data_IF_089172198882
#
_entry.id   IF_089172198882
#
_cell.length_a   1.000
_cell.length_b   1.000
_cell.length_c   1.000
_cell.angle_alpha   90.00
_cell.angle_beta   90.00
_cell.angle_gamma   90.00
#
_symmetry.space_group_name_H-M   'P 1'
#
loop_
_entity.id
_entity.type
_entity.pdbx_description
1 polymer ?
#
# COMPACT_ATOMS: atom_id res chain seq x y z
N UNK A 1 35.45 -27.20 7.36
CA UNK A 1 35.07 -26.97 8.57
C UNK A 1 36.07 -27.47 9.67
N UNK A 2 36.28 -26.24 10.08
CA UNK A 2 36.97 -26.57 11.47
C UNK A 2 36.70 -27.77 12.46
N UNK A 3 37.62 -28.67 12.86
CA UNK A 3 37.50 -29.72 13.51
C UNK A 3 37.16 -29.92 15.30
N UNK A 4 36.91 -27.93 15.59
CA UNK A 4 36.93 -28.36 17.14
C UNK A 4 35.63 -27.41 16.91
N UNK A 5 35.15 -27.81 17.94
CA UNK A 5 33.65 -26.85 18.39
C UNK A 5 34.01 -25.21 18.49
N UNK A 6 32.94 -24.66 18.61
CA UNK A 6 33.15 -23.17 18.93
C UNK A 6 33.02 -22.71 20.40
N UNK A 7 33.65 -21.89 20.64
CA UNK A 7 33.04 -21.60 22.50
C UNK A 7 32.00 -21.41 23.24
N UNK A 8 31.60 -21.73 24.13
CA UNK A 8 30.19 -21.40 24.79
C UNK A 8 30.07 -20.03 25.08
N UNK A 9 28.68 -19.52 25.05
CA UNK A 9 28.40 -18.21 25.49
C UNK A 9 28.91 -17.98 27.36
N UNK A 10 29.17 -19.16 27.96
CA UNK A 10 30.04 -19.20 29.71
C UNK A 10 31.25 -19.02 29.21
N UNK A 11 32.02 -19.50 28.37
CA UNK A 11 33.41 -19.42 28.10
C UNK A 11 33.61 -17.84 27.36
N UNK A 12 32.86 -17.36 26.58
CA UNK A 12 33.44 -16.27 26.23
C UNK A 12 33.09 -15.10 26.61
N UNK A 13 32.30 -15.26 27.72
CA UNK A 13 32.17 -14.26 29.30
C UNK A 13 32.95 -14.59 30.43
N UNK A 14 33.54 -15.70 30.32
CA UNK A 14 34.62 -15.89 31.53
C UNK A 14 35.88 -15.29 31.04
N UNK A 15 35.97 -15.22 29.65
CA UNK A 15 37.24 -14.76 28.79
C UNK A 15 36.78 -13.13 28.96
N UNK A 16 35.92 -12.48 28.53
CA UNK A 16 36.24 -11.15 28.44
C UNK A 16 36.43 -10.78 30.11
N UNK A 17 35.53 -11.01 31.12
CA UNK A 17 36.16 -10.70 31.95
C UNK A 17 37.21 -10.87 32.59
N UNK A 18 37.62 -11.96 32.53
CA UNK A 18 39.44 -12.50 33.31
C UNK A 18 40.38 -11.16 32.46
N UNK A 19 39.63 -11.11 31.30
CA UNK A 19 40.25 -10.52 30.19
C UNK A 19 40.91 -8.87 31.00
N UNK A 20 39.61 -8.06 31.13
CA UNK A 20 39.68 -7.30 31.50
C UNK A 20 40.03 -6.54 33.03
N UNK A 21 40.25 -7.86 33.90
CA UNK A 21 41.33 -7.83 34.58
C UNK A 21 42.59 -8.11 34.97
N UNK A 22 43.03 -7.89 33.56
CA UNK A 22 44.86 -8.30 32.99
C UNK A 22 45.27 -9.40 33.57
N UNK A 23 44.43 -10.73 33.85
CA UNK A 23 44.70 -11.71 33.75
C UNK A 23 45.41 -12.37 32.63
N UNK A 24 46.92 -13.74 33.20
CA UNK A 24 47.07 -14.00 32.24
C UNK A 24 46.47 -14.99 31.59
N UNK A 25 46.97 -15.17 30.18
CA UNK A 25 46.06 -15.80 28.95
C UNK A 25 46.00 -17.46 29.82
N UNK A 26 46.95 -18.01 29.96
CA UNK A 26 47.09 -19.12 30.83
C UNK A 26 45.73 -19.58 32.24
N UNK A 27 46.05 -18.35 32.93
CA UNK A 27 44.90 -18.22 33.85
C UNK A 27 43.40 -18.28 33.09
N UNK A 28 42.87 -17.06 32.49
CA UNK A 28 41.78 -17.35 31.46
C UNK A 28 41.39 -19.07 31.08
N UNK A 29 42.50 -19.58 30.42
CA UNK A 29 42.27 -20.73 29.69
C UNK A 29 41.83 -22.11 31.19
N UNK A 30 42.63 -22.15 32.06
CA UNK A 30 42.24 -22.68 33.06
C UNK A 30 40.50 -22.58 33.59
N UNK A 31 40.52 -21.46 33.84
CA UNK A 31 38.99 -21.01 34.49
C UNK A 31 37.79 -21.05 33.09
N UNK A 32 38.10 -20.32 32.10
CA UNK A 32 37.25 -21.01 30.80
C UNK A 32 36.85 -22.38 30.67
N UNK A 33 38.18 -23.30 30.92
CA UNK A 33 37.80 -24.87 30.74
C UNK A 33 38.35 -24.94 29.45
N UNK A 34 39.15 -24.19 28.53
CA UNK A 34 39.60 -24.50 27.34
C UNK A 34 40.98 -23.55 27.16
N UNK A 35 41.59 -24.17 25.68
CA UNK A 35 42.94 -24.35 25.21
C UNK A 35 43.38 -22.53 25.88
N UNK A 36 44.93 -22.17 25.65
CA UNK A 36 45.15 -21.23 25.50
C UNK A 36 45.64 -20.54 24.27
N UNK A 37 45.13 -21.19 23.12
CA UNK A 37 45.18 -20.65 22.25
C UNK A 37 44.07 -20.09 21.46
N UNK A 38 42.89 -21.16 22.28
CA UNK A 38 41.21 -20.55 21.75
C UNK A 38 40.73 -19.45 22.52
N UNK A 39 41.36 -18.41 23.85
CA UNK A 39 41.58 -17.67 24.00
C UNK A 39 42.32 -16.57 23.73
N UNK A 40 43.70 -16.64 23.01
CA UNK A 40 44.52 -15.90 22.64
C UNK A 40 43.37 -15.77 20.91
N UNK A 41 43.06 -16.51 20.14
CA UNK A 41 42.43 -16.36 19.04
C UNK A 41 40.95 -15.95 19.21
N UNK A 42 39.90 -15.96 20.27
CA UNK A 42 38.97 -14.93 20.88
C UNK A 42 39.16 -13.46 20.88
N UNK A 43 40.34 -13.78 21.95
CA UNK A 43 40.85 -11.92 22.17
C UNK A 43 40.95 -11.38 20.53
N UNK A 44 42.03 -11.92 20.14
CA UNK A 44 42.35 -11.18 18.75
C UNK A 44 41.57 -11.40 17.71
N UNK A 45 40.32 -11.67 18.07
CA UNK A 45 38.90 -11.28 16.88
C UNK A 45 38.45 -10.95 16.87
N UNK A 46 37.84 -10.59 18.54
CA UNK A 46 37.32 -8.91 18.94
C UNK A 46 38.23 -7.82 18.85
N UNK A 47 39.12 -7.46 19.08
CA UNK A 47 39.99 -6.82 18.96
C UNK A 47 40.21 -6.18 17.68
N UNK A 48 40.46 -7.47 16.91
CA UNK A 48 40.38 -7.09 15.14
C UNK A 48 39.50 -6.41 14.28
N UNK A 49 37.40 -6.53 15.24
CA UNK A 49 36.81 -6.30 14.73
C UNK A 49 36.58 -7.18 13.43
N UNK A 50 37.14 -8.66 13.01
CA UNK A 50 37.30 -9.30 11.55
C UNK A 50 35.52 -9.24 10.95
N UNK A 51 35.21 -8.67 10.48
CA UNK A 51 33.98 -8.84 9.50
C UNK A 51 33.63 -10.08 9.37
N UNK A 52 32.40 -10.91 9.64
CA UNK A 52 32.67 -12.06 9.57
C UNK A 52 32.49 -12.42 8.08
N UNK A 53 33.25 -13.22 7.50
CA UNK A 53 33.41 -13.16 6.21
C UNK A 53 32.66 -14.40 5.27
N UNK A 54 31.56 -13.79 5.35
CA UNK A 54 30.70 -15.23 4.95
C UNK A 54 30.47 -15.10 3.40
N UNK A 55 29.98 -15.87 2.67
CA UNK A 55 29.94 -16.47 1.36
C UNK A 55 29.60 -14.98 0.72
N UNK A 56 30.86 -14.69 -0.31
CA UNK A 56 30.51 -13.55 -1.01
C UNK A 56 29.45 -13.90 -1.96
N UNK A 57 28.57 -12.69 -1.99
CA UNK A 57 27.30 -12.71 -2.78
C UNK A 57 27.61 -12.62 -4.40
N UNK A 58 26.44 -14.03 -5.25
CA UNK A 58 26.50 -14.13 -6.38
C UNK A 58 26.65 -13.05 -7.31
N UNK A 59 25.94 -12.09 -6.94
CA UNK A 59 25.79 -11.22 -7.98
C UNK A 59 26.59 -9.93 -7.16
N UNK A 60 27.18 -8.81 -8.50
CA UNK A 60 27.84 -7.82 -8.25
C UNK A 60 27.00 -6.55 -7.93
N UNK A 61 27.36 -5.52 -7.72
CA UNK A 61 26.29 -4.02 -7.57
C UNK A 61 26.06 -3.37 -8.24
N UNK A 62 26.50 -4.02 -9.97
CA UNK A 62 26.40 -3.58 -11.55
C UNK A 62 25.42 -4.09 -11.77
N UNK A 63 25.13 -5.45 -11.45
CA UNK A 63 23.94 -6.25 -11.76
C UNK A 63 22.47 -5.57 -11.10
N UNK A 64 22.61 -5.53 -9.81
CA UNK A 64 21.90 -4.90 -9.23
C UNK A 64 21.40 -3.81 -9.97
N UNK A 65 22.22 -2.80 -10.12
CA UNK A 65 21.63 -1.48 -10.89
C UNK A 65 20.81 -1.59 -11.74
N UNK A 66 21.41 -2.90 -13.21
CA UNK A 66 20.40 -3.01 -14.00
C UNK A 66 19.49 -3.42 -13.80
N UNK A 67 19.02 -4.31 -12.82
CA UNK A 67 17.92 -4.79 -12.22
C UNK A 67 16.92 -3.87 -11.42
N UNK A 68 17.57 -2.89 -11.29
CA UNK A 68 16.39 -1.55 -10.59
C UNK A 68 16.37 -0.51 -11.60
N UNK A 69 16.94 -0.97 -12.66
CA UNK A 69 16.45 0.22 -14.16
C UNK A 69 15.39 -0.54 -14.54
N UNK A 70 15.44 -1.58 -14.72
CA UNK A 70 14.83 -2.25 -15.07
C UNK A 70 13.10 -2.12 -14.79
N UNK A 71 13.08 -2.81 -13.34
CA UNK A 71 12.35 -2.16 -11.95
C UNK A 71 11.63 -1.04 -12.83
N UNK A 72 12.21 -0.27 -12.65
CA UNK A 72 12.01 0.99 -12.57
C UNK A 72 11.14 1.79 -14.41
N UNK A 73 11.71 1.07 -14.86
CA UNK A 73 10.80 1.30 -16.51
C UNK A 73 9.90 0.89 -16.26
N UNK A 74 9.47 -0.61 -16.00
CA UNK A 74 8.27 -2.12 -16.08
C UNK A 74 8.01 -1.79 -14.42
N UNK A 75 7.34 -0.80 -13.37
CA UNK A 75 6.65 -1.22 -12.11
C UNK A 75 5.73 -2.17 -11.67
N UNK A 76 5.17 -2.06 -13.27
CA UNK A 76 3.81 -3.60 -13.18
C UNK A 76 4.10 -4.88 -13.70
N UNK A 77 5.42 -5.05 -14.09
CA UNK A 77 5.84 -6.32 -14.73
C UNK A 77 6.05 -7.46 -13.88
N UNK A 78 5.79 -8.70 -14.15
CA UNK A 78 5.78 -9.77 -13.31
C UNK A 78 7.24 -9.85 -13.11
N UNK A 79 7.33 -11.09 -12.21
CA UNK A 79 8.86 -11.48 -11.71
C UNK A 79 9.60 -12.19 -12.75
N UNK A 80 8.68 -13.20 -13.14
CA UNK A 80 8.91 -13.74 -14.60
C UNK A 80 9.63 -12.62 -15.90
N UNK A 81 8.94 -12.17 -16.24
CA UNK A 81 9.06 -10.61 -17.33
C UNK A 81 10.54 -10.08 -16.64
N UNK A 82 10.49 -9.61 -15.30
CA UNK A 82 11.28 -8.79 -14.64
C UNK A 82 12.91 -10.18 -14.57
N UNK A 83 12.81 -10.98 -14.40
CA UNK A 83 13.70 -12.29 -14.49
C UNK A 83 14.31 -12.14 -15.69
N UNK A 84 13.21 -12.53 -17.01
CA UNK A 84 13.01 -12.37 -18.41
C UNK A 84 14.67 -11.50 -19.08
N UNK A 85 14.24 -10.19 -18.80
CA UNK A 85 14.62 -8.83 -19.12
C UNK A 85 16.17 -8.80 -17.78
N UNK A 86 16.34 -9.44 -17.50
CA UNK A 86 17.49 -9.23 -16.36
C UNK A 86 18.49 -9.78 -17.36
N UNK A 87 18.12 -11.04 -17.65
CA UNK A 87 18.70 -12.31 -18.21
C UNK A 87 19.31 -11.94 -19.44
N UNK A 88 18.36 -11.27 -20.14
CA UNK A 88 18.81 -10.98 -21.87
C UNK A 88 19.56 -9.46 -21.46
N UNK A 89 19.84 -8.92 -20.45
CA UNK A 89 20.96 -7.32 -20.29
C UNK A 89 22.09 -8.31 -19.83
N UNK A 90 22.32 -9.70 -19.86
CA UNK A 90 23.37 -10.48 -19.83
C UNK A 90 23.55 -11.02 -17.93
N UNK A 91 23.03 -11.02 -17.34
CA UNK A 91 22.74 -11.40 -15.96
C UNK A 91 22.43 -12.99 -15.78
N UNK A 92 23.22 -13.68 -15.56
CA UNK A 92 22.63 -15.31 -15.30
C UNK A 92 22.33 -15.18 -14.24
N UNK A 93 21.31 -15.09 -13.58
CA UNK A 93 20.65 -15.56 -11.93
C UNK A 93 19.01 -16.77 -12.08
N UNK A 94 19.04 -16.84 -11.17
CA UNK A 94 17.29 -17.95 -10.84
C UNK A 94 16.65 -16.55 -10.70
N UNK A 95 15.42 -17.15 -10.94
CA UNK A 95 14.17 -16.38 -10.75
C UNK A 95 14.56 -16.08 -8.93
N UNK A 96 14.62 -17.12 -8.42
CA UNK A 96 14.73 -16.77 -7.20
C UNK A 96 15.55 -16.10 -6.16
N UNK A 97 16.69 -15.97 -7.47
CA UNK A 97 18.15 -14.75 -7.45
C UNK A 97 17.19 -13.56 -7.46
N UNK A 98 16.42 -13.49 -8.44
CA UNK A 98 16.45 -12.36 -9.09
C UNK A 98 15.18 -11.57 -7.92
N UNK A 99 13.75 -12.57 -7.19
CA UNK A 99 13.19 -12.27 -6.47
C UNK A 99 14.10 -11.67 -4.71
N UNK A 100 15.01 -11.88 -4.72
CA UNK A 100 15.77 -12.10 -3.61
C UNK A 100 16.26 -10.91 -3.31
N UNK A 101 17.03 -10.26 -4.64
CA UNK A 101 18.09 -9.22 -5.25
C UNK A 101 16.47 -7.59 -4.81
N UNK A 102 15.28 -7.97 -5.59
CA UNK A 102 14.28 -7.12 -5.51
C UNK A 102 14.27 -6.85 -4.16
N UNK A 103 13.56 -7.86 -3.24
CA UNK A 103 13.29 -7.66 -1.50
C UNK A 103 14.83 -7.20 -0.63
N UNK A 104 15.99 -7.22 -1.04
CA UNK A 104 17.08 -6.87 -0.46
C UNK A 104 17.27 -5.10 -0.86
N UNK A 105 17.18 -5.02 -2.25
CA UNK A 105 16.60 -3.46 -2.35
C UNK A 105 15.29 -2.90 -2.07
N UNK A 106 14.65 -3.14 -1.12
CA UNK A 106 13.32 -2.84 -0.72
C UNK A 106 12.20 -3.04 -1.42
N UNK A 107 12.08 -4.14 -2.44
CA UNK A 107 10.80 -4.04 -3.78
C UNK A 107 10.05 -5.25 -3.11
N UNK A 108 9.14 -4.58 -3.09
CA UNK A 108 8.07 -5.81 -2.52
C UNK A 108 6.57 -6.00 -3.30
N UNK A 109 6.68 -6.77 -3.68
CA UNK A 109 4.75 -7.05 -4.89
C UNK A 109 3.69 -6.31 -3.56
N UNK A 110 2.85 -5.70 -4.25
CA UNK A 110 1.92 -4.69 -3.39
C UNK A 110 0.89 -4.82 -4.93
N UNK A 111 -0.68 -4.47 -4.09
CA UNK A 111 -1.63 -4.08 -4.70
C UNK A 111 -1.72 -2.31 -4.74
N UNK A 112 -1.44 -2.10 -6.34
CA UNK A 112 -1.45 -0.55 -6.68
C UNK A 112 -2.63 0.09 -6.10
N UNK A 113 -2.35 1.29 -5.75
CA UNK A 113 -3.64 2.08 -5.11
C UNK A 113 -4.46 2.84 -6.32
N UNK A 114 -5.44 2.41 -6.77
CA UNK A 114 -6.70 2.65 -7.36
C UNK A 114 -6.98 4.29 -7.23
N UNK A 115 -6.98 5.00 -7.93
CA UNK A 115 -6.66 6.58 -7.67
C UNK A 115 -7.70 7.43 -9.14
N UNK A 116 -8.77 8.04 -9.11
CA UNK A 116 -9.34 9.01 -10.30
C UNK A 116 -7.64 9.27 -10.79
N UNK A 117 -7.77 9.24 -12.57
CA UNK A 117 -7.00 10.23 -13.05
C UNK A 117 -7.50 11.78 -12.79
N UNK A 118 -6.21 12.24 -12.20
CA UNK A 118 -6.51 14.21 -12.10
C UNK A 118 -6.11 15.17 -13.71
N UNK A 119 -6.19 15.64 -14.22
CA UNK A 119 -5.61 16.62 -15.30
C UNK A 119 -5.05 17.95 -14.19
N UNK A 120 -3.99 18.06 -14.74
CA UNK A 120 -3.17 19.33 -13.90
C UNK A 120 -4.24 20.36 -13.65
N UNK A 121 -4.86 21.17 -14.57
CA UNK A 121 -6.23 22.61 -14.18
C UNK A 121 -7.01 21.92 -12.42
N UNK A 122 -7.21 20.27 -12.79
CA UNK A 122 -7.99 19.89 -11.53
C UNK A 122 -7.35 19.80 -10.67
N UNK A 123 -5.90 19.39 -10.23
CA UNK A 123 -4.93 19.30 -9.39
C UNK A 123 -5.04 20.77 -8.83
N UNK A 124 -4.35 21.56 -9.64
CA UNK A 124 -4.26 23.14 -9.23
C UNK A 124 -5.46 23.51 -8.66
N UNK A 125 -6.67 23.39 -8.95
CA UNK A 125 -8.33 23.75 -8.12
C UNK A 125 -8.06 23.00 -7.11
N UNK A 126 -7.34 21.90 -6.87
CA UNK A 126 -8.12 21.19 -5.66
C UNK A 126 -6.87 21.61 -4.66
N UNK A 127 -5.95 22.18 -5.20
CA UNK A 127 -4.61 22.36 -4.10
C UNK A 127 -5.11 23.89 -3.93
N UNK A 128 -5.53 25.06 -4.85
CA UNK A 128 -6.22 26.55 -4.04
C UNK A 128 -6.79 26.28 -3.31
N UNK A 129 -8.00 25.18 -3.39
CA UNK A 129 -9.26 25.25 -2.57
C UNK A 129 -8.65 24.35 -1.24
N UNK A 130 -7.67 23.78 -0.71
CA UNK A 130 -7.22 22.80 0.16
C UNK A 130 -6.32 23.88 0.96
N UNK A 131 -5.86 25.19 0.51
CA UNK A 131 -4.79 25.93 0.86
C UNK A 131 -5.80 27.09 1.39
N UNK A 132 -6.83 27.47 1.12
CA UNK A 132 -7.94 28.13 1.25
C UNK A 132 -8.78 28.01 2.26
N UNK A 133 -8.88 26.97 2.56
CA UNK A 133 -9.61 26.54 3.82
C UNK A 133 -8.54 25.37 4.57
N UNK A 134 -7.44 25.54 4.79
CA UNK A 134 -6.33 24.70 5.54
C UNK A 134 -6.29 25.63 6.68
N UNK A 135 -6.44 27.08 7.38
CA UNK A 135 -6.62 27.25 8.43
C UNK A 135 -8.13 27.66 8.60
N UNK A 136 -9.07 27.16 8.25
CA UNK A 136 -10.64 26.94 8.75
C UNK A 136 -10.53 26.77 10.39
N UNK A 137 -11.38 27.52 10.66
CA UNK A 137 -11.71 26.88 12.25
C UNK A 137 -12.63 25.89 12.28
N UNK A 138 -12.92 25.29 13.29
CA UNK A 138 -13.79 24.31 13.61
C UNK A 138 -15.02 25.06 13.69
N UNK A 139 -15.52 26.36 13.81
CA UNK A 139 -16.72 27.22 13.66
C UNK A 139 -17.19 27.31 12.03
N UNK A 140 -16.21 27.37 11.44
CA UNK A 140 -16.06 27.65 10.05
C UNK A 140 -16.29 26.09 9.11
N UNK A 141 -16.02 24.65 9.57
CA UNK A 141 -16.44 23.78 8.71
C UNK A 141 -17.66 23.69 9.88
N UNK A 142 -18.03 23.96 10.74
CA UNK A 142 -19.38 23.29 11.44
C UNK A 142 -20.36 24.05 10.64
N UNK A 143 -20.42 24.97 9.76
CA UNK A 143 -21.29 25.80 8.75
C UNK A 143 -21.43 25.08 7.36
N UNK A 144 -20.65 24.11 7.13
CA UNK A 144 -20.99 23.49 5.81
C UNK A 144 -21.46 22.16 5.98
N UNK A 145 -22.69 21.91 4.81
CA UNK A 145 -23.42 21.46 4.15
C UNK A 145 -22.93 20.31 3.29
N UNK A 146 -22.15 19.22 3.81
CA UNK A 146 -21.94 18.14 2.41
C UNK A 146 -22.89 17.37 1.83
N UNK A 147 -23.51 17.48 0.66
CA UNK A 147 -24.47 16.67 -0.09
C UNK A 147 -23.62 15.92 -1.15
N UNK A 148 -24.17 14.79 -1.21
CA UNK A 148 -23.53 13.59 -2.25
C UNK A 148 -24.62 12.51 -3.06
N UNK A 149 -24.66 12.74 -3.84
CA UNK A 149 -25.40 10.72 -4.68
C UNK A 149 -24.24 10.32 -4.34
N UNK A 150 -24.97 8.73 -3.86
CA UNK A 150 -24.07 7.42 -3.98
C UNK A 150 -25.29 6.66 -4.26
N UNK A 151 -24.82 5.47 -5.73
CA UNK A 151 -25.20 4.23 -5.97
C UNK A 151 -24.85 2.29 -5.20
N UNK A 152 -25.58 2.54 -4.45
CA UNK A 152 -26.08 1.07 -3.69
C UNK A 152 -26.28 0.03 -4.57
N UNK A 153 -25.52 -0.82 -4.96
CA UNK A 153 -26.00 -2.13 -5.88
C UNK A 153 -26.31 -3.43 -4.86
N UNK A 154 -27.71 -3.70 -5.09
CA UNK A 154 -28.34 -4.58 -4.28
C UNK A 154 -27.61 -6.17 -4.64
N UNK A 155 -27.16 -6.52 -5.42
CA UNK A 155 -26.63 -7.77 -5.60
C UNK A 155 -24.68 -7.50 -5.59
N UNK A 156 -24.07 -7.58 -4.14
CA UNK A 156 -22.79 -8.24 -3.74
C UNK A 156 -21.38 -6.98 -3.74
N UNK A 157 -21.26 -6.59 -3.10
CA UNK A 157 -19.69 -5.94 -3.04
C UNK A 157 -18.69 -6.51 -4.08
N UNK A 158 -17.67 -5.72 -4.19
CA UNK A 158 -16.81 -6.24 -5.55
C UNK A 158 -15.55 -7.66 -5.22
N UNK A 159 -16.01 -8.09 -3.83
CA UNK A 159 -15.45 -10.20 -3.74
C UNK A 159 -16.18 -10.91 -3.25
N UNK A 160 -17.20 -10.95 -4.24
CA UNK A 160 -18.48 -12.09 -3.82
C UNK A 160 -17.31 -13.18 -2.81
N UNK A 161 -18.44 -15.03 -2.30
CA UNK A 161 -17.79 -15.32 -1.87
C UNK A 161 -16.64 -16.26 -2.64
N UNK A 162 -15.42 -16.62 -1.78
CA UNK A 162 -13.87 -17.08 -2.57
C UNK A 162 -14.54 -18.63 -2.90
N UNK A 163 -14.38 -19.29 -3.87
CA UNK A 163 -15.02 -20.62 -4.85
C UNK A 163 -13.66 -21.80 -4.31
N UNK A 164 -13.61 -22.74 -3.44
CA UNK A 164 -12.75 -23.87 -3.23
C UNK A 164 -12.70 -24.18 -4.88
N UNK A 165 -11.46 -24.52 -6.04
CA UNK A 165 -11.59 -25.05 -6.76
C UNK A 165 -10.14 -25.87 -7.58
N UNK A 166 -9.94 -27.16 -7.33
CA UNK A 166 -8.94 -27.64 -8.40
C UNK A 166 -7.98 -27.06 -9.35
N UNK A 167 -6.85 -26.96 -9.36
CA UNK A 167 -6.09 -26.70 -10.29
C UNK A 167 -7.09 -27.38 -11.85
N UNK A 168 -6.88 -26.43 -12.54
CA UNK A 168 -7.94 -26.22 -14.10
C UNK A 168 -9.28 -26.36 -14.44
N UNK A 169 -9.66 -26.22 -12.59
CA UNK A 169 -11.59 -26.14 -12.68
C UNK A 169 -11.87 -24.71 -12.51
N UNK A 170 -10.35 -23.98 -13.03
CA UNK A 170 -11.25 -22.33 -13.09
C UNK A 170 -12.68 -21.87 -14.10
N UNK A 171 -12.26 -22.50 -14.90
CA UNK A 171 -13.67 -22.21 -16.24
C UNK A 171 -14.70 -23.48 -15.98
N UNK A 172 -14.82 -23.97 -14.76
CA UNK A 172 -16.33 -24.98 -14.98
C UNK A 172 -17.44 -24.34 -14.25
N UNK A 173 -18.29 -24.15 -14.86
CA UNK A 173 -19.54 -23.29 -14.79
C UNK A 173 -20.02 -23.25 -13.00
N UNK A 174 -19.44 -24.33 -12.01
CA UNK A 174 -19.60 -24.71 -10.35
C UNK A 174 -18.88 -23.93 -10.27
N UNK A 175 -17.19 -23.74 -10.21
CA UNK A 175 -16.66 -22.76 -9.97
C UNK A 175 -16.77 -20.72 -10.60
N UNK A 176 -17.66 -20.71 -11.57
CA UNK A 176 -18.23 -19.51 -11.86
C UNK A 176 -19.18 -18.30 -11.44
N UNK A 177 -19.05 -17.27 -10.82
CA UNK A 177 -19.74 -16.73 -9.91
C UNK A 177 -20.43 -16.03 -11.43
N UNK A 178 -21.85 -16.18 -11.94
CA UNK A 178 -22.83 -15.14 -12.87
C UNK A 178 -22.62 -13.39 -12.48
N UNK A 179 -21.73 -12.66 -13.23
CA UNK A 179 -21.57 -11.37 -13.32
C UNK A 179 -22.78 -10.82 -13.76
N UNK A 180 -23.90 -9.78 -13.50
CA UNK A 180 -25.27 -8.85 -14.24
C UNK A 180 -24.01 -7.37 -14.68
N UNK A 181 -24.24 -7.27 -15.58
CA UNK A 181 -23.81 -5.85 -16.82
C UNK A 181 -24.50 -5.13 -15.83
N UNK A 182 -25.50 -4.61 -15.42
CA UNK A 182 -26.40 -3.92 -14.77
C UNK A 182 -27.03 -4.41 -13.18
N UNK A 183 -26.41 -4.11 -12.71
CA UNK A 183 -26.76 -5.04 -10.97
C UNK A 183 -28.07 -4.06 -10.47
N UNK A 184 -28.88 -4.91 -10.03
CA UNK A 184 -30.09 -3.90 -9.46
C UNK A 184 -29.38 -3.16 -8.53
N UNK A 185 -29.69 -1.59 -8.52
CA UNK A 185 -29.04 -0.48 -7.43
C UNK A 185 -30.29 0.46 -7.06
N UNK A 186 -29.90 1.35 -6.14
CA UNK A 186 -30.73 2.39 -5.32
C UNK A 186 -29.65 3.46 -5.38
N UNK A 187 -29.99 4.43 -6.55
CA UNK A 187 -29.32 5.61 -6.07
C UNK A 187 -29.92 6.04 -4.85
N UNK A 188 -29.13 6.58 -3.88
CA UNK A 188 -29.57 7.76 -3.15
C UNK A 188 -28.90 9.10 -2.51
N UNK A 189 -29.45 9.97 -2.70
CA UNK A 189 -28.82 11.13 -2.01
C UNK A 189 -29.10 11.71 -0.34
N UNK A 190 -27.94 12.19 -0.11
CA UNK A 190 -27.50 12.39 1.00
C UNK A 190 -27.14 13.77 1.89
N UNK A 191 -27.27 14.03 2.96
CA UNK A 191 -26.46 15.29 3.41
C UNK A 191 -25.78 15.35 4.69
N UNK A 192 -24.87 16.31 5.17
CA UNK A 192 -24.26 15.61 6.23
C UNK A 192 -23.87 16.98 6.41
N UNK A 193 -23.77 17.31 7.99
CA UNK A 193 -23.05 19.24 8.41
C UNK A 193 -22.50 18.44 10.12
N UNK A 194 -21.61 18.79 10.36
CA UNK A 194 -21.30 19.39 12.04
C UNK A 194 -21.89 18.07 13.32
N UNK A 195 -23.31 19.03 12.81
CA UNK A 195 -24.45 18.66 13.66
C UNK A 195 -25.10 17.38 13.65
N UNK A 196 -24.71 16.85 12.42
CA UNK A 196 -25.30 15.12 12.21
C UNK A 196 -25.51 14.98 10.19
N UNK A 197 -26.07 13.97 10.34
CA UNK A 197 -26.46 13.53 9.22
C UNK A 197 -28.20 13.98 8.43
N UNK A 198 -28.67 14.27 7.70
CA UNK A 198 -29.64 14.65 7.20
C UNK A 198 -30.57 12.72 6.67
N UNK A 199 -31.84 12.80 6.79
CA UNK A 199 -32.39 11.76 5.99
C UNK A 199 -32.22 11.51 4.22
N UNK A 200 -31.78 10.30 4.47
CA UNK A 200 -31.59 9.44 3.25
C UNK A 200 -32.43 9.64 1.91
N UNK A 201 -32.55 10.31 0.86
CA UNK A 201 -33.46 10.30 -0.18
C UNK A 201 -33.43 9.47 -1.09
N UNK A 202 -34.17 8.42 -1.18
CA UNK A 202 -34.15 7.37 -2.04
C UNK A 202 -34.89 7.87 -3.64
N UNK A 203 -34.23 8.07 -5.03
CA UNK A 203 -34.78 8.44 -5.73
C UNK A 203 -34.49 7.25 -6.43
N UNK A 204 -35.94 7.37 -7.24
CA UNK A 204 -36.27 5.95 -7.88
C UNK A 204 -36.45 6.38 -9.87
N UNK A 205 -35.95 7.17 -9.71
CA UNK A 205 -35.19 7.63 -11.39
C UNK A 205 -33.89 7.95 -11.98
N UNK A 206 -33.62 7.97 -12.77
CA UNK A 206 -32.50 8.96 -13.50
C UNK A 206 -32.17 10.49 -12.61
N UNK A 207 -31.34 10.33 -12.25
CA UNK A 207 -31.24 12.11 -12.14
C UNK A 207 -30.92 13.24 -13.32
N UNK A 208 -32.10 13.94 -13.55
CA UNK A 208 -31.72 14.83 -14.16
C UNK A 208 -31.86 16.45 -13.61
N UNK A 209 -31.79 17.21 -13.54
CA UNK A 209 -31.41 18.57 -13.63
C UNK A 209 -32.58 18.82 -12.47
N UNK A 210 -33.81 18.82 -13.34
CA UNK A 210 -35.58 19.00 -12.43
C UNK A 210 -35.89 18.31 -11.15
N UNK A 211 -35.09 16.83 -11.04
CA UNK A 211 -35.24 16.01 -10.38
C UNK A 211 -34.21 16.64 -8.89
N UNK A 212 -33.23 16.82 -9.51
CA UNK A 212 -32.17 17.20 -8.42
C UNK A 212 -32.41 18.71 -8.09
N UNK A 213 -33.29 19.54 -8.75
CA UNK A 213 -33.65 20.46 -8.34
C UNK A 213 -35.01 20.47 -7.15
N UNK A 214 -35.52 19.69 -7.05
CA UNK A 214 -37.10 19.12 -6.44
C UNK A 214 -36.24 18.47 -4.67
N UNK A 215 -34.71 17.66 -5.06
CA UNK A 215 -34.48 16.90 -4.06
C UNK A 215 -33.61 18.29 -3.37
N UNK A 216 -33.14 19.02 -3.78
CA UNK A 216 -32.28 20.28 -3.22
C UNK A 216 -33.34 21.18 -1.89
N UNK A 217 -34.68 21.40 -3.03
CA UNK A 217 -35.69 22.17 -2.30
C UNK A 217 -36.16 21.49 -1.19
N UNK A 218 -36.62 20.07 -1.72
CA UNK A 218 -37.30 19.42 -0.14
C UNK A 218 -36.86 18.73 0.90
N UNK A 219 -35.31 18.50 0.72
CA UNK A 219 -34.49 18.05 1.63
C UNK A 219 -33.12 19.12 2.18
N UNK A 220 -32.83 19.83 1.03
CA UNK A 220 -31.13 20.40 0.93
C UNK A 220 -31.53 21.84 1.76
N UNK A 221 -32.75 22.20 1.62
CA UNK A 221 -33.04 23.87 2.17
C UNK A 221 -33.64 24.10 3.41
N UNK A 222 -34.33 22.72 3.63
CA UNK A 222 -35.04 22.69 5.51
C UNK A 222 -33.60 21.89 6.23
N UNK A 223 -32.96 21.48 5.52
CA UNK A 223 -31.85 20.81 6.62
C UNK A 223 -30.90 22.12 6.75
N UNK A 224 -30.65 22.89 5.56
CA UNK A 224 -29.62 24.20 5.60
C UNK A 224 -30.11 25.07 6.74
N UNK A 225 -31.48 25.14 6.90
CA UNK A 225 -32.54 26.39 7.59
C UNK A 225 -32.29 25.57 8.86
N UNK A 226 -32.74 24.06 9.31
CA UNK A 226 -32.49 23.60 10.63
C UNK A 226 -30.85 23.90 11.04
N UNK A 227 -29.98 23.67 10.43
CA UNK A 227 -28.58 23.01 10.87
C UNK A 227 -27.28 24.38 10.73
N UNK A 228 -27.78 25.46 10.07
CA UNK A 228 -26.76 25.84 9.42
C UNK A 228 -27.14 27.89 9.71
N UNK A 229 -28.86 27.93 9.64
CA UNK A 229 -29.28 29.37 10.34
C UNK A 229 -28.73 29.54 11.55
N UNK A 230 -27.60 29.96 11.68
CA UNK A 230 -27.00 30.99 12.42
C UNK A 230 -25.65 31.55 11.87
N UNK A 231 -25.84 32.53 10.45
CA UNK A 231 -24.74 33.24 9.73
C UNK A 231 -24.76 32.64 8.32
N UNK A 232 -25.58 32.68 7.44
CA UNK A 232 -25.35 33.01 5.83
C UNK A 232 -23.71 32.42 5.45
N UNK A 233 -23.76 31.38 5.04
CA UNK A 233 -23.62 31.13 3.55
C UNK A 233 -23.53 29.54 3.71
N UNK A 234 -24.23 29.05 2.68
CA UNK A 234 -23.96 27.53 1.91
C UNK A 234 -23.40 27.69 0.87
N UNK A 235 -21.98 26.63 1.31
CA UNK A 235 -21.28 26.61 -0.08
C UNK A 235 -21.76 25.03 -0.77
N UNK A 236 -21.63 25.44 -2.54
CA UNK A 236 -21.75 24.16 -3.12
C UNK A 236 -20.45 23.71 -3.82
N UNK A 237 -20.10 22.56 -3.56
CA UNK A 237 -18.93 22.24 -4.65
C UNK A 237 -19.26 22.04 -6.42
N UNK A 238 -19.09 22.77 -7.33
CA UNK A 238 -19.49 22.46 -8.29
C UNK A 238 -18.64 21.11 -8.84
N UNK A 239 -19.59 20.08 -8.81
CA UNK A 239 -19.53 18.68 -9.26
C UNK A 239 -19.94 18.86 -10.77
N UNK A 240 -19.18 19.23 -11.85
CA UNK A 240 -19.77 19.23 -13.60
C UNK A 240 -20.63 17.39 -13.48
N UNK A 241 -21.46 17.77 -13.98
CA UNK A 241 -22.58 16.95 -14.38
C UNK A 241 -21.88 16.10 -15.29
N UNK A 242 -22.00 14.75 -15.00
CA UNK A 242 -21.03 13.23 -15.45
C UNK A 242 -21.75 13.44 -16.69
N UNK A 243 -20.86 13.68 -17.86
CA UNK A 243 -22.12 13.61 -19.55
C UNK A 243 -21.61 12.25 -19.50
N UNK A 244 -23.03 11.44 -19.84
CA UNK A 244 -22.97 10.41 -20.78
C UNK A 244 -22.21 10.10 -21.94
N UNK A 245 -22.01 8.65 -21.19
CA UNK A 245 -20.45 8.21 -22.45
C UNK A 245 -21.77 7.98 -23.48
N UNK A 246 -21.24 8.58 -24.63
CA UNK A 246 -21.74 8.23 -25.85
C UNK A 246 -21.59 7.21 -25.99
N UNK A 247 -22.61 5.91 -26.51
CA UNK A 247 -22.52 4.34 -26.98
C UNK A 247 -22.26 4.90 -28.68
N UNK A 248 -20.93 4.26 -28.87
CA UNK A 248 -21.32 3.57 -30.61
C UNK A 248 -22.19 3.11 -30.69
N UNK A 249 -22.75 4.49 -32.44
CA UNK A 249 -23.73 3.92 -33.24
C UNK A 249 -23.35 3.77 -34.25
N UNK A 250 -22.30 2.84 -34.94
CA UNK A 250 -22.06 2.69 -35.81
C UNK A 250 -23.45 2.82 -37.08
N UNK A 251 -23.11 3.48 -37.83
CA UNK A 251 -23.87 3.78 -39.23
C UNK A 251 -23.02 3.86 -40.47
N UNK A 252 -22.45 3.05 -41.16
CA UNK A 252 -22.61 1.88 -42.53
C UNK A 252 -21.92 0.51 -42.41
#
# INVERSE_FOLDING_TARGET
>A
MGKTADLTVVQTTIIDTLHKEEKSQKAIAKEAGCSQSAVSKYINRVLRRREECGRKRCKSDRDDRSLERIVKQGRFRNLGELHKEWTEAGVSASRTTTYRRLHDMGYSCRIPCVKPFLNQKQRQKRLCWAKEKQYWSIAQWSQVLFSDESIFCISFGNQGPRVWSKTGEAQKSSCLKSSVKFPQSVMVWGAMSSAGVDPLSFIKSTVNAAVYQEILEHFMLPAAELKILFSSRIWHLPTQPKLPVPGLIAME
#
